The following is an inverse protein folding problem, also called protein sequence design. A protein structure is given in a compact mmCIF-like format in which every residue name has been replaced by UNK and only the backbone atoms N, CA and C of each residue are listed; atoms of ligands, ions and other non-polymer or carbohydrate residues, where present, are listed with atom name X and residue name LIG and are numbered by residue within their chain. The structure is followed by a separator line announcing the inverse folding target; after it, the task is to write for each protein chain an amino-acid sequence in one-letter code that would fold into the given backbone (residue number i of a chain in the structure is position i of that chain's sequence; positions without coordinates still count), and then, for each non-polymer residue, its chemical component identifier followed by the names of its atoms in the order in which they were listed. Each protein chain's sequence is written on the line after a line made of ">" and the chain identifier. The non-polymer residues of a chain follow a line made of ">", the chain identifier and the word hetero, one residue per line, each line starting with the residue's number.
data_IF_076352094857
#
_entry.id   IF_076352094857
#
_cell.length_a   1.000
_cell.length_b   1.000
_cell.length_c   1.000
_cell.angle_alpha   90.00
_cell.angle_beta   90.00
_cell.angle_gamma   90.00
#
_symmetry.space_group_name_H-M   'P 1'
#
loop_
_entity.id
_entity.type
_entity.pdbx_description
1 polymer ?
#
# COMPACT_ATOMS: atom_id res chain seq x y z
N UNK A 1 33.56 -80.48 -13.17
CA UNK A 1 32.33 -80.56 -13.47
C UNK A 1 31.88 -79.89 -11.95
N UNK A 2 31.35 -78.30 -12.31
CA UNK A 2 30.90 -77.35 -11.34
C UNK A 2 30.51 -76.22 -11.64
N UNK A 3 29.31 -75.40 -11.69
CA UNK A 3 29.41 -74.00 -11.22
C UNK A 3 29.05 -73.39 -12.90
N UNK A 4 28.63 -71.68 -12.34
CA UNK A 4 27.93 -70.97 -13.21
C UNK A 4 26.65 -70.59 -13.84
N UNK A 5 25.49 -70.71 -13.57
CA UNK A 5 24.38 -70.17 -14.13
C UNK A 5 24.81 -68.61 -13.40
N UNK A 6 24.71 -67.69 -14.23
CA UNK A 6 24.43 -66.36 -14.01
C UNK A 6 24.30 -65.38 -15.36
N UNK A 7 23.64 -65.05 -15.45
CA UNK A 7 23.41 -63.54 -16.68
C UNK A 7 21.93 -63.63 -17.55
N UNK A 8 21.16 -62.97 -16.81
CA UNK A 8 19.89 -62.63 -17.84
C UNK A 8 19.41 -61.36 -17.65
N UNK A 9 19.94 -60.37 -17.47
CA UNK A 9 19.72 -58.88 -17.73
C UNK A 9 18.60 -58.38 -18.18
N UNK A 10 18.04 -56.92 -18.00
CA UNK A 10 17.15 -56.44 -18.56
C UNK A 10 15.48 -56.58 -18.18
N UNK A 11 14.99 -55.83 -17.47
CA UNK A 11 14.60 -54.68 -17.60
C UNK A 11 13.22 -54.27 -16.35
N UNK A 12 13.08 -52.76 -16.52
CA UNK A 12 12.08 -51.94 -16.22
C UNK A 12 12.35 -51.00 -14.94
N UNK A 13 12.97 -50.12 -14.55
CA UNK A 13 13.16 -49.01 -14.05
C UNK A 13 11.44 -48.03 -14.42
N UNK A 14 10.76 -48.27 -13.40
CA UNK A 14 9.29 -46.94 -14.08
C UNK A 14 9.66 -45.71 -13.26
N UNK A 15 10.82 -44.92 -13.65
CA UNK A 15 10.57 -43.56 -13.16
C UNK A 15 9.70 -42.62 -13.47
N UNK A 16 8.67 -42.07 -12.14
CA UNK A 16 7.63 -41.52 -12.59
C UNK A 16 8.08 -39.92 -12.38
N UNK A 17 8.53 -39.58 -13.44
CA UNK A 17 8.32 -37.86 -13.36
C UNK A 17 7.32 -37.28 -13.03
N UNK A 18 7.03 -36.91 -11.82
CA UNK A 18 6.60 -35.81 -11.79
C UNK A 18 6.86 -34.48 -12.42
N UNK A 19 6.20 -34.59 -13.06
CA UNK A 19 5.80 -32.83 -13.53
C UNK A 19 6.05 -31.66 -12.69
N UNK A 20 7.26 -30.97 -12.40
CA UNK A 20 6.87 -29.69 -11.10
C UNK A 20 5.91 -28.77 -11.74
N UNK A 21 5.51 -28.54 -10.55
CA UNK A 21 3.87 -27.42 -10.54
C UNK A 21 4.41 -26.39 -11.07
N UNK A 22 3.75 -25.66 -12.84
CA UNK A 22 4.40 -24.55 -13.85
C UNK A 22 4.40 -23.02 -12.19
N UNK A 23 5.76 -22.79 -12.17
CA UNK A 23 5.74 -21.78 -11.21
C UNK A 23 5.40 -20.63 -12.24
N UNK A 24 3.78 -20.48 -11.27
CA UNK A 24 3.15 -19.25 -11.73
C UNK A 24 4.21 -17.77 -11.77
N UNK A 25 4.34 -16.73 -12.54
CA UNK A 25 5.12 -15.60 -12.08
C UNK A 25 4.28 -15.16 -11.39
N UNK A 26 4.10 -14.54 -10.40
CA UNK A 26 3.33 -13.85 -9.02
C UNK A 26 3.21 -12.47 -9.48
N UNK A 27 4.58 -11.94 -10.03
CA UNK A 27 5.14 -10.86 -9.84
C UNK A 27 4.10 -10.06 -11.37
N UNK A 28 3.91 -10.57 -12.01
CA UNK A 28 3.11 -9.34 -13.07
C UNK A 28 2.02 -9.25 -12.70
N UNK A 29 1.24 -10.28 -11.89
CA UNK A 29 -0.24 -10.16 -11.26
C UNK A 29 0.20 -9.14 -9.99
N UNK A 30 0.91 -9.04 -9.38
CA UNK A 30 1.10 -8.84 -8.25
C UNK A 30 0.97 -6.77 -8.86
N UNK A 31 2.01 -6.80 -9.24
CA UNK A 31 2.19 -5.69 -9.98
C UNK A 31 1.54 -4.62 -10.81
N UNK A 32 0.67 -5.66 -11.33
CA UNK A 32 -0.56 -5.18 -12.17
C UNK A 32 -2.16 -4.75 -11.07
N UNK A 33 -2.21 -5.50 -10.47
CA UNK A 33 -2.90 -5.15 -8.92
C UNK A 33 -2.66 -3.60 -8.16
N UNK A 34 -0.92 -3.82 -7.97
CA UNK A 34 -0.83 -2.58 -7.33
C UNK A 34 -0.73 -1.12 -8.00
N UNK A 35 -0.88 -1.04 -9.37
CA UNK A 35 -0.74 -0.19 -10.49
C UNK A 35 -2.19 0.23 -9.87
N UNK A 36 -2.80 -0.73 -10.20
CA UNK A 36 -4.56 -0.32 -10.27
C UNK A 36 -4.97 0.31 -8.93
N UNK A 37 -4.66 -0.13 -7.62
CA UNK A 37 -5.04 0.27 -6.71
C UNK A 37 -3.95 1.62 -5.85
N UNK A 38 -2.43 2.10 -6.55
CA UNK A 38 -1.98 2.99 -6.18
C UNK A 38 -3.08 4.29 -7.21
N UNK A 39 -3.40 3.78 -8.27
CA UNK A 39 -4.10 5.25 -9.24
C UNK A 39 -5.55 5.26 -8.31
N UNK A 40 -5.79 4.75 -7.74
CA UNK A 40 -7.76 4.26 -7.27
C UNK A 40 -7.35 5.57 -5.90
N UNK A 41 -6.03 4.73 -5.18
CA UNK A 41 -5.12 5.51 -4.40
C UNK A 41 -5.35 7.40 -4.07
N UNK A 42 -5.05 7.65 -5.44
CA UNK A 42 -5.53 8.99 -5.71
C UNK A 42 -6.80 9.35 -6.38
N UNK A 43 -7.81 8.77 -5.76
CA UNK A 43 -9.50 9.10 -6.34
C UNK A 43 -10.24 10.35 -5.26
N UNK A 44 -10.64 10.77 -6.07
CA UNK A 44 -11.04 12.52 -5.39
C UNK A 44 -12.54 11.79 -4.59
N UNK A 45 -13.03 10.38 -4.47
CA UNK A 45 -13.87 10.06 -3.83
C UNK A 45 -13.18 9.36 -2.21
N UNK A 46 -13.28 9.58 -1.24
CA UNK A 46 -12.37 9.40 -0.22
C UNK A 46 -12.81 7.52 0.07
N UNK A 47 -13.87 7.16 -0.14
CA UNK A 47 -14.51 5.90 0.08
C UNK A 47 -13.63 5.28 -0.66
N UNK A 48 -13.31 5.39 -2.05
CA UNK A 48 -12.87 4.62 -3.27
C UNK A 48 -11.31 4.71 -2.72
N UNK A 49 -10.83 5.78 -2.82
CA UNK A 49 -9.02 5.95 -1.99
C UNK A 49 -8.58 5.36 -0.83
N UNK A 50 -9.60 5.41 0.27
CA UNK A 50 -9.31 4.72 1.72
C UNK A 50 -9.49 3.51 1.10
N UNK A 51 -10.39 2.83 0.52
CA UNK A 51 -10.57 1.03 0.25
C UNK A 51 -9.44 0.39 -0.42
N UNK A 52 -8.69 1.58 -1.71
CA UNK A 52 -8.13 0.98 -2.49
C UNK A 52 -6.52 1.08 -1.72
N UNK A 53 -6.32 1.93 -0.62
CA UNK A 53 -5.37 2.38 0.17
C UNK A 53 -4.81 0.83 1.12
N UNK A 54 -6.08 0.57 2.22
CA UNK A 54 -6.48 -0.26 2.51
C UNK A 54 -6.14 -1.89 1.85
N UNK A 55 -6.51 -2.17 0.67
CA UNK A 55 -6.10 -3.25 0.15
C UNK A 55 -5.26 -3.80 -0.07
N UNK A 56 -4.62 -2.09 -0.60
CA UNK A 56 -2.83 -2.31 -1.61
C UNK A 56 -1.87 -3.13 0.10
N UNK A 57 -2.56 -2.64 1.33
CA UNK A 57 -1.50 -2.69 2.62
C UNK A 57 -1.46 -4.11 3.35
N UNK A 58 -2.97 -4.18 2.93
CA UNK A 58 -3.27 -5.67 3.29
C UNK A 58 -3.08 -6.90 2.16
N UNK A 59 -3.17 -6.73 1.25
CA UNK A 59 -2.85 -7.76 -0.03
C UNK A 59 -1.23 -7.79 0.60
N UNK A 60 -0.41 -6.72 0.95
CA UNK A 60 1.10 -6.62 0.73
C UNK A 60 1.66 -7.46 2.41
N UNK A 61 0.41 -7.29 3.57
CA UNK A 61 0.52 -8.00 4.80
C UNK A 61 0.41 -9.30 4.52
N UNK A 62 -0.53 -10.48 4.08
CA UNK A 62 -0.57 -11.35 3.60
C UNK A 62 0.15 -12.23 2.57
N UNK A 63 0.63 -11.48 1.60
CA UNK A 63 1.21 -12.48 0.72
C UNK A 63 2.58 -11.96 1.03
N UNK A 64 2.91 -10.54 1.51
CA UNK A 64 4.37 -10.49 1.77
C UNK A 64 5.28 -11.93 1.72
N UNK A 65 5.14 -12.52 2.95
CA UNK A 65 6.06 -13.56 3.01
C UNK A 65 6.33 -14.49 1.69
N UNK A 66 5.39 -14.26 0.46
CA UNK A 66 5.78 -14.79 -0.67
C UNK A 66 6.91 -14.30 -1.53
N UNK A 67 6.84 -12.87 -1.35
CA UNK A 67 7.78 -12.26 -2.23
C UNK A 67 8.92 -12.28 -2.25
N UNK A 68 9.87 -12.18 -3.11
CA UNK A 68 11.14 -12.26 -3.32
C UNK A 68 12.14 -10.96 -2.73
N UNK A 69 13.07 -10.80 -2.19
CA UNK A 69 13.75 -9.69 -1.91
C UNK A 69 13.92 -8.18 -3.20
N UNK A 70 13.48 -8.89 -4.65
CA UNK A 70 13.65 -7.69 -5.40
C UNK A 70 12.11 -7.56 -5.81
N UNK A 71 11.56 -8.39 -5.64
CA UNK A 71 10.03 -8.04 -5.63
C UNK A 71 9.87 -7.15 -3.92
N UNK A 72 9.80 -7.53 -3.11
CA UNK A 72 9.94 -6.31 -1.76
C UNK A 72 10.26 -4.99 -2.64
N UNK A 73 11.45 -4.87 -3.02
CA UNK A 73 12.41 -3.72 -3.28
C UNK A 73 11.46 -2.92 -4.36
N UNK A 74 10.88 -3.19 -4.86
CA UNK A 74 10.61 -3.31 -6.11
C UNK A 74 9.03 -2.42 -5.32
N UNK A 75 8.19 -3.04 -4.81
CA UNK A 75 6.51 -3.07 -4.32
C UNK A 75 6.78 -1.81 -3.22
N UNK A 76 8.23 -1.34 -2.70
CA UNK A 76 8.36 -0.57 -1.82
C UNK A 76 8.76 0.81 -2.51
N UNK A 77 9.38 1.03 -3.69
CA UNK A 77 9.93 2.29 -4.33
C UNK A 77 9.11 2.62 -5.45
N UNK A 78 8.66 1.44 -6.21
CA UNK A 78 7.49 2.20 -6.90
C UNK A 78 5.56 2.33 -6.61
N UNK A 79 5.88 1.77 -5.29
CA UNK A 79 4.32 1.63 -4.71
C UNK A 79 3.93 2.72 -4.04
N UNK A 80 4.63 2.05 -2.27
CA UNK A 80 4.47 2.41 -1.21
C UNK A 80 4.44 3.98 -0.72
N UNK A 81 6.06 3.91 -1.31
CA UNK A 81 6.86 5.43 -1.23
C UNK A 81 6.52 6.83 -1.97
N UNK A 82 6.06 6.06 -3.19
CA UNK A 82 5.17 6.73 -4.75
C UNK A 82 4.02 7.09 -3.80
N UNK A 83 3.26 6.53 -3.44
CA UNK A 83 1.84 6.43 -2.80
C UNK A 83 1.76 7.31 -1.10
N UNK A 84 3.15 7.32 -0.50
CA UNK A 84 3.03 7.96 0.47
C UNK A 84 3.13 9.67 0.35
N UNK A 85 4.28 9.87 -0.10
CA UNK A 85 4.33 10.92 -1.25
C UNK A 85 3.83 11.87 -1.71
N UNK A 86 2.81 11.04 -2.53
CA UNK A 86 1.65 11.81 -3.39
C UNK A 86 0.61 11.75 -2.73
N UNK A 87 0.19 10.95 -1.50
CA UNK A 87 -1.02 11.18 -0.66
C UNK A 87 -0.79 11.95 0.25
N UNK A 88 0.48 12.81 0.82
CA UNK A 88 1.02 13.68 1.45
C UNK A 88 1.15 15.00 0.71
N UNK A 89 1.63 14.81 -0.71
CA UNK A 89 0.94 15.97 -1.12
C UNK A 89 -0.12 16.47 -1.52
N UNK A 90 -1.32 16.17 -1.79
CA UNK A 90 -2.82 16.05 -1.57
C UNK A 90 -3.23 16.37 -0.42
N UNK A 91 -2.52 16.06 0.44
CA UNK A 91 -3.31 16.59 1.70
C UNK A 91 -2.66 18.14 2.32
N UNK A 92 -1.15 17.94 2.01
CA UNK A 92 -0.96 19.74 1.83
C UNK A 92 -1.13 20.82 0.86
N UNK A 93 -1.98 20.43 -0.41
CA UNK A 93 -2.21 20.89 -1.54
C UNK A 93 -3.60 21.08 -1.06
N UNK A 94 -4.52 20.36 -0.62
CA UNK A 94 -5.76 20.04 -0.52
C UNK A 94 -6.69 21.46 0.05
N UNK A 95 -7.60 22.09 -0.50
CA UNK A 95 -8.72 23.44 -0.16
C UNK A 95 -8.70 22.58 1.66
N UNK A 96 -8.28 23.82 2.74
CA UNK A 96 -8.77 24.34 4.04
C UNK A 96 -10.55 24.95 4.17
N UNK A 97 -10.99 25.33 2.90
CA UNK A 97 -12.31 26.02 2.47
C UNK A 97 -12.79 24.76 3.42
N UNK A 98 -14.39 24.92 3.89
CA UNK A 98 -15.41 25.04 4.23
C UNK A 98 -16.02 25.13 2.89
N UNK A 99 -16.98 24.05 1.81
CA UNK A 99 -17.76 24.06 0.79
C UNK A 99 -18.94 25.08 1.04
N UNK A 100 -18.68 26.35 0.66
CA UNK A 100 -19.65 27.36 1.03
C UNK A 100 -20.91 26.81 -0.11
N UNK A 101 -22.12 27.04 0.81
CA UNK A 101 -23.27 26.69 0.15
C UNK A 101 -23.42 27.34 -1.04
N UNK A 102 -23.99 26.45 -1.78
CA UNK A 102 -24.81 26.92 -3.24
C UNK A 102 -25.58 27.82 -2.70
N UNK A 103 -25.86 29.00 -3.34
CA UNK A 103 -26.99 30.49 -3.37
C UNK A 103 -28.33 29.38 -3.42
N UNK A 104 -28.98 29.04 -2.53
CA UNK A 104 -30.01 28.69 -2.72
C UNK A 104 -31.14 29.46 -3.44
N UNK A 105 -30.80 30.99 -3.67
CA UNK A 105 -31.82 32.08 -4.14
C UNK A 105 -32.35 33.48 -3.43
N UNK A 106 -32.61 34.68 -3.70
CA UNK A 106 -32.68 35.69 -2.74
C UNK A 106 -33.70 35.97 -1.95
N UNK A 107 -33.61 36.47 -0.54
CA UNK A 107 -35.00 36.57 0.65
C UNK A 107 -34.94 37.74 0.53
N UNK A 108 -35.85 38.71 0.40
CA UNK A 108 -36.08 40.14 0.59
C UNK A 108 -34.31 40.73 0.17
N UNK A 109 -33.73 40.78 -0.99
CA UNK A 109 -32.56 41.27 -1.43
C UNK A 109 -31.62 40.77 -1.15
N UNK A 110 -31.36 39.26 -0.11
CA UNK A 110 -30.38 39.22 0.09
C UNK A 110 -30.32 37.81 0.32
N UNK A 111 -29.19 36.92 -0.50
CA UNK A 111 -28.65 35.96 -1.19
C UNK A 111 -28.77 35.01 0.12
N UNK A 112 -29.63 33.93 0.16
CA UNK A 112 -30.07 33.15 1.14
C UNK A 112 -28.53 32.11 0.79
N UNK A 113 -27.72 31.48 1.31
CA UNK A 113 -26.97 30.41 1.06
C UNK A 113 -27.14 29.29 1.87
N UNK A 114 -27.13 28.29 1.83
CA UNK A 114 -27.42 26.92 2.38
C UNK A 114 -25.82 26.75 3.53
N UNK A 115 -26.00 27.43 4.42
CA UNK A 115 -25.09 27.13 5.58
C UNK A 115 -25.14 25.75 6.23
N UNK A 116 -24.44 25.18 4.87
CA UNK A 116 -24.18 23.93 5.86
C UNK A 116 -22.92 23.46 6.24
N UNK A 117 -23.19 23.30 7.42
CA UNK A 117 -21.98 23.11 8.42
C UNK A 117 -21.05 21.51 8.16
N UNK A 118 -20.80 21.94 7.31
CA UNK A 118 -19.67 20.28 6.55
C UNK A 118 -18.27 21.46 6.69
N UNK A 119 -18.29 22.10 7.98
CA UNK A 119 -17.05 22.42 8.58
C UNK A 119 -16.49 21.16 9.54
N UNK A 120 -16.73 20.03 9.07
CA UNK A 120 -15.85 18.68 9.40
C UNK A 120 -15.49 18.00 7.98
N UNK A 121 -15.90 18.29 6.60
CA UNK A 121 -15.71 17.87 5.50
C UNK A 121 -14.74 18.41 4.50
N UNK A 122 -13.87 19.10 4.92
CA UNK A 122 -12.94 19.34 3.85
C UNK A 122 -12.01 19.12 3.42
N UNK A 123 -11.45 19.12 1.97
CA UNK A 123 -10.85 18.44 1.25
C UNK A 123 -9.80 18.23 2.07
N UNK A 124 -8.84 18.84 2.64
CA UNK A 124 -7.78 18.55 4.08
C UNK A 124 -8.04 17.71 4.40
N UNK A 125 -9.39 17.45 5.67
CA UNK A 125 -9.55 16.07 6.41
C UNK A 125 -9.52 15.19 5.62
N UNK A 126 -9.91 14.98 4.70
CA UNK A 126 -10.45 14.01 3.44
C UNK A 126 -9.06 13.06 3.82
N UNK A 127 -8.13 14.06 3.19
CA UNK A 127 -6.70 13.53 2.77
C UNK A 127 -6.23 13.17 4.10
N UNK A 128 -6.10 13.90 5.17
CA UNK A 128 -5.25 13.91 6.23
C UNK A 128 -5.67 12.42 6.93
N UNK A 129 -6.86 11.63 6.50
CA UNK A 129 -7.64 10.44 7.01
C UNK A 129 -6.79 9.67 6.02
N UNK A 130 -6.98 10.20 5.07
CA UNK A 130 -5.74 9.13 4.53
C UNK A 130 -4.61 8.83 4.71
N UNK A 131 -4.20 9.79 4.14
CA UNK A 131 -2.74 9.71 5.08
C UNK A 131 -2.17 9.18 6.22
N UNK A 132 -3.36 9.29 7.14
CA UNK A 132 -3.21 8.13 8.49
C UNK A 132 -3.56 6.62 8.25
N UNK A 133 -3.86 6.27 6.88
CA UNK A 133 -4.15 5.19 6.52
C UNK A 133 -2.74 4.38 5.97
N UNK A 134 -2.43 5.20 5.19
CA UNK A 134 -0.87 5.30 4.42
C UNK A 134 0.10 4.88 5.39
N UNK A 135 0.38 5.96 6.01
CA UNK A 135 0.98 5.84 7.15
C UNK A 135 0.88 4.19 8.43
N UNK A 136 -0.40 3.96 8.84
CA UNK A 136 -0.69 3.14 9.58
C UNK A 136 -0.11 1.57 8.94
N UNK A 137 -0.60 1.96 7.32
CA UNK A 137 -0.61 0.99 6.68
C UNK A 137 1.09 0.17 6.54
N UNK A 138 2.21 1.39 6.57
CA UNK A 138 3.39 1.36 6.43
C UNK A 138 4.41 1.05 7.68
N UNK A 139 3.35 1.53 9.16
CA UNK A 139 3.65 0.96 10.15
C UNK A 139 3.78 -0.74 10.62
N UNK A 140 2.42 -0.88 9.57
CA UNK A 140 2.14 -2.42 9.80
C UNK A 140 3.15 -3.11 9.14
N UNK A 141 3.55 -2.91 8.16
CA UNK A 141 4.62 -3.49 6.87
C UNK A 141 5.78 -3.64 7.80
N UNK A 142 6.24 -2.72 7.88
CA UNK A 142 7.30 -2.47 9.17
C UNK A 142 7.54 -3.47 9.98
N UNK A 143 6.62 -3.57 10.90
CA UNK A 143 6.37 -4.25 12.17
C UNK A 143 6.46 -5.90 11.92
N UNK A 144 5.69 -6.09 10.61
CA UNK A 144 5.56 -7.42 10.33
C UNK A 144 6.72 -7.67 9.84
N UNK A 145 7.35 -7.23 9.02
CA UNK A 145 8.50 -7.89 7.86
C UNK A 145 10.04 -6.94 7.97
N UNK A 146 10.46 -6.05 9.24
CA UNK A 146 11.45 -5.41 10.18
C UNK A 146 12.35 -6.33 9.45
N UNK A 147 12.38 -7.20 9.91
CA UNK A 147 13.67 -8.50 10.31
C UNK A 147 14.10 -8.92 8.48
N UNK A 148 13.28 -8.66 7.68
CA UNK A 148 13.56 -9.29 6.22
C UNK A 148 13.97 -7.96 5.58
N UNK A 149 13.18 -6.61 5.90
CA UNK A 149 13.41 -5.51 5.40
C UNK A 149 15.05 -4.61 5.53
N UNK A 150 14.81 -5.07 6.39
CA UNK A 150 16.48 -4.70 6.84
C UNK A 150 17.68 -5.49 6.20
N UNK A 151 17.42 -6.50 5.24
CA UNK A 151 18.46 -7.00 4.47
C UNK A 151 17.99 -6.73 3.49
N UNK A 152 18.03 -6.04 2.47
CA UNK A 152 17.54 -5.56 1.28
C UNK A 152 18.47 -4.38 0.63
N UNK A 153 18.72 -4.46 -0.13
CA UNK A 153 20.52 -4.02 -0.12
C UNK A 153 20.08 -2.36 -0.38
N UNK A 154 19.13 -1.99 -0.93
CA UNK A 154 18.55 -0.61 -1.21
C UNK A 154 17.97 0.02 -0.06
N UNK A 155 17.68 -1.17 1.76
CA UNK A 155 17.75 -0.19 2.31
C UNK A 155 18.94 0.08 3.22
N UNK A 156 19.79 -0.87 3.26
CA UNK A 156 21.44 -0.68 3.55
C UNK A 156 21.84 0.59 2.84
N UNK A 157 21.83 0.63 1.58
CA UNK A 157 22.13 2.48 0.72
C UNK A 157 21.46 3.57 1.52
N UNK A 158 20.14 3.59 1.84
CA UNK A 158 19.15 4.67 1.99
C UNK A 158 18.91 5.24 3.48
N UNK A 159 19.42 6.11 3.30
CA UNK A 159 18.94 7.36 4.66
C UNK A 159 17.74 7.65 4.44
N UNK A 160 16.69 7.25 3.07
CA UNK A 160 15.51 7.71 3.73
C UNK A 160 14.58 6.66 4.33
N UNK A 161 14.79 5.77 4.55
CA UNK A 161 14.39 4.23 5.62
C UNK A 161 14.12 4.88 6.73
N UNK A 162 15.16 5.23 7.34
CA UNK A 162 15.38 5.57 9.00
C UNK A 162 14.55 6.93 8.97
N UNK A 163 14.79 7.98 8.24
CA UNK A 163 14.28 9.24 8.08
C UNK A 163 12.54 9.13 7.70
N UNK A 164 12.20 8.05 7.49
CA UNK A 164 10.79 7.29 6.97
C UNK A 164 10.36 7.15 8.41
N UNK A 165 10.94 5.93 8.85
CA UNK A 165 10.91 5.36 10.32
C UNK A 165 10.78 6.61 11.03
N UNK A 166 11.55 7.38 11.33
CA UNK A 166 11.76 8.59 12.66
C UNK A 166 10.67 9.68 11.80
N UNK A 167 10.39 9.90 10.75
CA UNK A 167 8.96 10.53 10.33
C UNK A 167 7.83 10.29 10.85
N UNK A 168 8.27 8.87 10.94
CA UNK A 168 6.77 8.00 11.46
C UNK A 168 6.59 7.90 12.97
N UNK A 169 7.69 7.92 13.31
CA UNK A 169 7.11 8.00 15.12
C UNK A 169 7.50 9.37 15.64
N UNK A 170 8.41 10.44 15.08
CA UNK A 170 8.18 11.82 15.91
C UNK A 170 7.30 12.65 15.34
N UNK A 171 6.80 12.34 13.79
CA UNK A 171 5.92 13.94 13.04
C UNK A 171 4.56 14.13 12.76
N UNK A 172 3.42 11.96 13.51
CA UNK A 172 2.36 12.55 13.27
C UNK A 172 1.42 12.32 14.61
N UNK A 173 2.33 13.31 15.69
CA UNK A 173 1.58 13.54 16.66
C UNK A 173 0.00 14.83 16.33
N UNK A 174 -0.48 15.06 15.86
CA UNK A 174 -2.03 15.92 15.73
C UNK A 174 -1.57 17.06 14.44
N UNK A 175 -2.10 16.57 13.48
CA UNK A 175 -2.36 18.60 13.26
C UNK A 175 -3.29 18.90 13.54
N UNK A 176 -2.87 20.26 14.14
CA UNK A 176 -2.97 21.41 14.89
C UNK A 176 -4.53 21.81 14.75
N UNK A 177 -5.66 20.86 14.68
CA UNK A 177 -7.16 21.04 14.93
C UNK A 177 -7.88 20.55 15.97
N UNK A 178 -7.29 19.93 16.83
CA UNK A 178 -7.78 19.11 18.14
C UNK A 178 -7.90 20.11 19.27
N UNK A 179 -7.58 21.20 19.57
CA UNK A 179 -8.33 22.29 20.52
C UNK A 179 -9.80 22.87 20.24
N UNK A 180 -10.56 22.28 20.34
CA UNK A 180 -11.32 22.97 20.98
C UNK A 180 -11.73 22.35 22.72
N UNK A 181 -11.39 23.64 23.15
CA UNK A 181 -11.26 24.07 24.49
C UNK A 181 -10.88 25.30 24.73
#
# INVERSE_FOLDING_TARGET
>A
MNDDVQSCEMTEEANSKQVPPKLVDYSILFFSVFSVLQKLGSDDRPEVRNSAVRTLFQTLSIHGQKLSKSMWEDCLWLYVFPMLEHVSHLASTSSRDEWQGKELGTRAGKAVHMLIHHSRNTAQKQWDETIVLVLGGIARLLRSFFSYLQQLRKFSSGKPFLFAYLMLMIGYQIPSSFSLY
#
